data_IF_104052965707
#
_entry.id   IF_104052965707
#
_cell.length_a   1.000
_cell.length_b   1.000
_cell.length_c   1.000
_cell.angle_alpha   90.00
_cell.angle_beta   90.00
_cell.angle_gamma   90.00
#
_symmetry.space_group_name_H-M   'P 1'
#
loop_
_entity.id
_entity.type
_entity.pdbx_description
1 polymer ?
#
# COMPACT_ATOMS: atom_id res chain seq x y z
N UNK A 1 -76.84 -10.23 -6.32
CA UNK A 1 -77.03 -9.09 -5.14
C UNK A 1 -75.59 -8.04 -4.75
N UNK A 2 -75.37 -7.20 -5.51
CA UNK A 2 -75.50 -6.26 -5.14
C UNK A 2 -74.54 -5.91 -3.72
N UNK A 3 -73.38 -4.80 -3.74
CA UNK A 3 -72.75 -3.66 -4.19
C UNK A 3 -71.54 -3.19 -4.17
N UNK A 4 -71.03 -2.03 -4.77
CA UNK A 4 -69.57 -1.30 -3.96
C UNK A 4 -70.18 -0.11 -3.43
N UNK A 5 -69.16 0.26 -2.59
CA UNK A 5 -68.78 1.66 -2.94
C UNK A 5 -67.36 2.35 -2.40
N UNK A 6 -66.81 3.15 -3.13
CA UNK A 6 -65.36 3.65 -3.52
C UNK A 6 -65.33 4.49 -2.74
N UNK A 7 -63.68 5.39 -1.90
CA UNK A 7 -63.26 7.03 -1.65
C UNK A 7 -62.08 6.87 -2.03
N UNK A 8 -62.18 8.33 -2.56
CA UNK A 8 -60.45 8.57 -3.16
C UNK A 8 -59.79 9.28 -2.22
N UNK A 9 -58.84 9.46 -2.25
CA UNK A 9 -58.11 10.48 -1.57
C UNK A 9 -56.75 10.94 -1.20
N UNK A 10 -55.92 11.90 -2.44
CA UNK A 10 -54.47 11.91 -2.21
C UNK A 10 -54.44 12.94 -1.07
N UNK A 11 -52.77 13.23 -0.80
CA UNK A 11 -52.70 14.78 -0.17
C UNK A 11 -51.27 14.28 0.52
N UNK A 12 -50.23 14.82 -0.34
CA UNK A 12 -48.72 14.98 0.30
C UNK A 12 -48.92 16.19 1.64
N UNK A 13 -48.08 15.73 2.32
CA UNK A 13 -48.07 16.81 3.25
C UNK A 13 -46.76 16.37 4.11
N UNK A 14 -45.39 16.95 3.92
CA UNK A 14 -44.22 16.88 4.60
C UNK A 14 -44.29 17.41 5.57
N UNK A 15 -44.27 17.66 7.38
CA UNK A 15 -43.92 18.14 8.40
C UNK A 15 -42.94 17.80 9.43
N UNK A 16 -42.30 18.74 9.06
CA UNK A 16 -40.62 18.91 9.84
C UNK A 16 -41.43 19.47 11.29
N UNK A 17 -40.51 18.54 12.29
CA UNK A 17 -41.21 19.38 13.96
C UNK A 17 -39.68 19.99 13.76
N UNK A 18 -39.08 21.23 14.28
CA UNK A 18 -37.98 21.32 14.65
C UNK A 18 -38.96 21.97 16.41
N UNK A 19 -37.99 21.45 17.71
CA UNK A 19 -38.46 22.70 18.75
C UNK A 19 -36.71 22.80 19.26
N UNK A 20 -37.15 24.00 19.42
CA UNK A 20 -35.90 24.56 19.71
C UNK A 20 -35.60 24.99 21.24
N UNK A 21 -34.40 25.03 21.75
CA UNK A 21 -34.36 26.13 22.84
C UNK A 21 -33.26 26.97 22.62
N UNK A 22 -32.99 28.34 22.15
CA UNK A 22 -33.62 29.15 23.07
C UNK A 22 -31.86 29.76 23.98
N UNK A 23 -30.95 31.32 23.33
CA UNK A 23 -30.91 32.48 24.34
C UNK A 23 -31.44 33.92 23.66
N UNK A 24 -31.91 34.86 23.94
CA UNK A 24 -32.09 36.01 23.90
C UNK A 24 -31.28 37.01 23.08
N UNK A 25 -31.98 37.90 22.08
CA UNK A 25 -31.31 39.07 22.36
C UNK A 25 -32.25 40.32 22.94
N UNK A 26 -31.93 41.78 23.13
CA UNK A 26 -32.89 42.51 23.89
C UNK A 26 -32.82 43.76 23.06
N UNK A 27 -34.60 43.69 22.72
CA UNK A 27 -35.18 45.15 22.96
C UNK A 27 -34.28 46.16 22.05
N UNK A 28 -35.04 46.69 20.51
CA UNK A 28 -35.62 48.06 20.91
C UNK A 28 -35.22 49.77 20.90
N UNK A 29 -35.75 50.56 20.31
CA UNK A 29 -36.68 50.55 19.25
C UNK A 29 -35.86 52.36 18.42
N UNK A 30 -35.75 52.66 17.72
CA UNK A 30 -37.32 53.35 16.89
C UNK A 30 -36.54 54.78 16.09
N UNK A 31 -37.94 54.80 15.12
CA UNK A 31 -37.94 56.12 14.56
C UNK A 31 -37.36 56.90 13.63
N UNK A 32 -38.25 56.64 12.01
CA UNK A 32 -38.35 57.54 11.12
C UNK A 32 -37.19 58.85 11.42
N UNK A 33 -37.06 59.28 10.11
CA UNK A 33 -37.00 60.40 9.32
C UNK A 33 -36.70 60.91 7.99
N UNK A 34 -37.24 61.11 6.58
CA UNK A 34 -36.69 61.35 5.72
C UNK A 34 -36.65 63.15 6.01
N UNK A 35 -35.51 63.21 4.87
CA UNK A 35 -35.86 64.76 4.79
C UNK A 35 -34.25 65.25 4.00
N UNK A 36 -34.47 65.11 2.62
CA UNK A 36 -33.75 66.53 1.28
C UNK A 36 -32.36 66.12 1.31
N UNK A 37 -31.84 66.97 0.45
CA UNK A 37 -31.30 67.86 -0.06
C UNK A 37 -29.78 67.64 -1.19
N UNK A 38 -30.40 67.21 -2.53
CA UNK A 38 -29.31 68.04 -3.68
C UNK A 38 -27.84 68.47 -3.20
N UNK A 39 -26.69 68.07 -4.37
CA UNK A 39 -25.77 68.16 -4.94
C UNK A 39 -25.14 67.94 -5.75
N UNK A 40 -25.72 67.65 -7.40
CA UNK A 40 -24.46 67.91 -7.85
C UNK A 40 -23.52 67.55 -8.07
N UNK A 41 -22.34 66.83 -9.25
CA UNK A 41 -21.27 67.39 -9.68
C UNK A 41 -20.63 65.39 -9.77
N UNK A 42 -20.54 65.53 -11.54
CA UNK A 42 -20.33 65.72 -12.34
C UNK A 42 -19.09 65.38 -13.03
N UNK A 43 -18.97 64.77 -14.38
CA UNK A 43 -17.86 64.34 -15.38
C UNK A 43 -17.09 63.13 -14.98
N UNK A 44 -16.96 62.45 -16.37
CA UNK A 44 -15.77 62.07 -16.71
C UNK A 44 -15.45 60.30 -16.57
N UNK A 45 -15.85 60.26 -17.97
CA UNK A 45 -15.61 59.13 -19.48
C UNK A 45 -14.05 59.69 -19.56
N UNK A 46 -13.37 58.47 -19.18
CA UNK A 46 -12.10 58.46 -20.00
C UNK A 46 -11.07 57.55 -19.62
N UNK A 47 -11.24 56.59 -20.69
CA UNK A 47 -10.31 55.31 -20.72
C UNK A 47 -8.99 55.59 -20.75
N UNK A 48 -8.20 54.23 -20.39
CA UNK A 48 -6.84 53.99 -20.63
C UNK A 48 -6.02 52.86 -19.69
N UNK A 49 -5.54 51.92 -20.10
CA UNK A 49 -4.50 50.96 -20.30
C UNK A 49 -3.84 50.35 -19.03
N UNK A 50 -3.64 49.43 -18.83
CA UNK A 50 -2.92 48.58 -17.75
C UNK A 50 -2.66 46.84 -17.19
N UNK A 51 -2.13 46.53 -18.34
CA UNK A 51 -1.55 45.10 -17.71
C UNK A 51 -1.01 45.04 -16.63
N UNK A 52 -1.42 44.61 -15.70
CA UNK A 52 -0.70 44.17 -14.53
C UNK A 52 -0.91 42.71 -14.15
N UNK A 53 0.43 41.81 -14.34
CA UNK A 53 0.07 40.88 -13.89
C UNK A 53 0.30 40.51 -12.14
N UNK A 54 -0.98 40.60 -11.93
CA UNK A 54 -0.94 39.95 -10.12
C UNK A 54 -0.27 38.59 -10.17
N UNK A 55 0.95 38.34 -10.03
CA UNK A 55 1.55 36.91 -9.37
C UNK A 55 0.05 36.29 -8.26
N UNK A 56 0.09 35.46 -8.15
CA UNK A 56 -0.83 34.77 -7.26
C UNK A 56 0.39 34.05 -5.94
N UNK A 57 0.06 34.79 -5.00
CA UNK A 57 0.49 34.47 -3.81
C UNK A 57 0.40 33.21 -3.58
N UNK A 58 1.34 33.09 -3.46
CA UNK A 58 1.41 31.22 -3.69
C UNK A 58 1.21 31.11 -2.27
N UNK A 59 0.07 30.46 -1.76
CA UNK A 59 -0.84 30.18 -0.52
C UNK A 59 -0.41 28.57 -0.45
N UNK A 60 1.10 28.55 -0.55
CA UNK A 60 1.56 27.57 0.33
C UNK A 60 1.43 27.59 1.84
N UNK A 61 0.05 28.01 2.20
CA UNK A 61 0.05 28.16 3.58
C UNK A 61 0.41 27.11 4.17
N UNK A 62 1.63 27.36 5.05
CA UNK A 62 2.34 26.52 6.15
C UNK A 62 1.42 24.77 6.63
N UNK A 63 1.71 24.24 6.42
CA UNK A 63 1.95 23.03 6.85
C UNK A 63 1.72 22.64 8.34
N UNK A 64 1.04 23.54 8.78
CA UNK A 64 0.96 23.40 10.10
C UNK A 64 -0.45 22.32 10.82
N UNK A 65 0.16 21.14 9.77
CA UNK A 65 -0.41 20.34 10.12
C UNK A 65 -0.17 20.18 12.18
N UNK A 66 -0.93 19.90 13.10
CA UNK A 66 -0.98 20.33 14.20
C UNK A 66 -0.18 19.00 14.58
N UNK A 67 1.14 18.81 14.90
CA UNK A 67 1.65 17.83 15.27
C UNK A 67 1.06 16.83 16.34
N UNK A 68 0.84 15.81 15.92
CA UNK A 68 0.30 14.90 16.51
C UNK A 68 0.92 14.54 18.07
N UNK A 69 0.32 14.91 19.20
CA UNK A 69 1.28 14.39 20.34
C UNK A 69 1.88 13.12 20.41
N UNK A 70 3.39 13.55 21.10
CA UNK A 70 4.27 12.21 20.81
C UNK A 70 3.45 11.13 21.29
N UNK A 71 3.60 10.16 20.78
CA UNK A 71 2.64 8.55 21.88
C UNK A 71 2.97 8.70 22.70
N UNK A 72 2.40 8.67 23.94
CA UNK A 72 2.57 8.29 24.99
C UNK A 72 2.85 6.87 25.10
N UNK A 73 4.22 6.42 25.50
CA UNK A 73 4.38 4.59 24.99
C UNK A 73 4.05 4.18 26.37
N UNK A 74 4.23 4.80 27.42
CA UNK A 74 3.52 4.37 28.93
C UNK A 74 1.84 3.86 28.77
N UNK A 75 1.40 5.05 28.52
CA UNK A 75 -0.08 4.79 27.96
C UNK A 75 -0.35 3.46 26.99
N UNK A 76 0.10 3.43 25.69
CA UNK A 76 0.48 2.19 24.89
C UNK A 76 0.33 0.71 25.81
N UNK A 77 1.58 1.02 26.58
CA UNK A 77 1.97 -0.26 27.11
C UNK A 77 1.22 -0.61 27.93
N UNK A 78 0.30 0.35 28.93
CA UNK A 78 -0.91 -0.22 29.98
C UNK A 78 -2.24 -0.83 29.01
N UNK A 79 -2.31 -0.62 27.69
CA UNK A 79 -3.10 -1.18 27.38
C UNK A 79 -3.25 -2.98 27.55
N UNK A 80 -4.19 -3.35 27.80
CA UNK A 80 -4.35 -4.90 28.35
C UNK A 80 -4.37 -5.76 26.65
N UNK A 81 -4.29 -5.02 25.27
CA UNK A 81 -4.08 -5.51 24.20
C UNK A 81 -2.60 -5.51 23.28
N UNK A 82 -2.29 -4.61 24.35
CA UNK A 82 -0.20 -4.69 24.05
C UNK A 82 0.55 -5.83 24.12
N UNK A 83 0.45 -6.27 25.16
CA UNK A 83 1.30 -7.57 25.32
C UNK A 83 1.18 -8.78 24.24
N UNK A 84 -0.04 -8.78 23.57
CA UNK A 84 -0.65 -9.78 22.29
C UNK A 84 -0.16 -9.29 20.98
N UNK A 85 -0.57 -8.03 20.81
CA UNK A 85 0.64 -7.29 19.57
C UNK A 85 1.74 -7.33 19.83
N UNK A 86 2.49 -7.05 20.92
CA UNK A 86 3.89 -7.49 20.61
C UNK A 86 4.49 -8.39 20.73
N UNK A 87 3.87 -9.39 20.87
CA UNK A 87 4.11 -10.92 20.98
C UNK A 87 3.94 -11.39 19.18
N UNK A 88 2.83 -10.79 19.04
CA UNK A 88 2.53 -11.15 17.41
C UNK A 88 3.39 -10.55 16.45
N UNK A 89 3.94 -9.10 16.56
CA UNK A 89 4.86 -8.46 16.09
C UNK A 89 6.31 -9.63 15.60
N UNK A 90 6.73 -9.48 17.59
CA UNK A 90 8.37 -10.34 17.66
C UNK A 90 7.96 -11.86 17.10
N UNK A 91 6.97 -12.32 16.62
CA UNK A 91 7.00 -13.91 16.35
C UNK A 91 6.38 -14.00 14.94
N UNK A 92 6.41 -13.07 14.28
CA UNK A 92 6.15 -12.28 13.02
C UNK A 92 7.12 -11.67 11.86
N UNK A 93 7.91 -10.87 13.22
CA UNK A 93 8.91 -10.65 12.48
C UNK A 93 10.34 -11.20 12.11
N UNK A 94 11.03 -11.24 10.74
CA UNK A 94 12.35 -12.10 10.65
C UNK A 94 13.04 -10.87 10.31
N UNK A 95 14.36 -10.80 11.06
CA UNK A 95 15.47 -9.79 11.29
C UNK A 95 16.16 -9.46 10.07
N UNK A 96 16.63 -11.32 9.69
CA UNK A 96 17.67 -11.32 8.52
C UNK A 96 16.84 -11.13 7.16
N UNK A 97 15.68 -10.77 6.95
CA UNK A 97 15.18 -10.55 5.22
C UNK A 97 14.59 -9.34 5.87
N UNK A 98 14.52 -8.60 7.23
CA UNK A 98 13.78 -6.98 7.23
C UNK A 98 12.34 -7.22 7.08
N UNK A 99 11.82 -8.49 6.96
CA UNK A 99 9.83 -9.13 7.01
C UNK A 99 9.88 -8.79 7.98
N UNK A 100 8.63 -7.90 7.93
CA UNK A 100 7.14 -8.50 9.04
C UNK A 100 6.11 -9.22 8.43
N UNK A 101 6.29 -9.81 8.57
CA UNK A 101 4.83 -10.92 8.33
C UNK A 101 3.61 -10.83 8.90
N UNK A 102 2.84 -10.11 8.34
CA UNK A 102 1.00 -10.17 8.86
C UNK A 102 0.42 -10.65 7.38
N UNK A 103 0.99 -12.11 7.46
CA UNK A 103 -0.03 -12.55 6.83
C UNK A 103 -1.02 -13.73 7.70
N UNK A 104 -2.18 -14.26 6.74
CA UNK A 104 -3.24 -15.00 7.48
C UNK A 104 -3.54 -14.68 9.32
N UNK A 105 -3.38 -13.51 9.18
CA UNK A 105 -3.38 -12.65 10.79
C UNK A 105 -5.01 -13.63 11.56
N UNK A 106 -5.56 -14.22 11.00
CA UNK A 106 -6.91 -14.70 11.54
C UNK A 106 -6.46 -16.53 12.03
N UNK A 107 -5.73 -16.68 11.24
CA UNK A 107 -5.09 -18.54 11.81
C UNK A 107 -3.83 -17.91 12.68
N UNK A 108 -3.43 -17.18 13.12
CA UNK A 108 -2.70 -16.90 14.34
C UNK A 108 -3.20 -17.35 15.91
N UNK A 109 -2.38 -18.10 16.54
CA UNK A 109 -3.07 -19.41 17.34
C UNK A 109 -3.53 -18.28 18.85
N UNK A 110 -2.60 -17.35 18.69
CA UNK A 110 -2.59 -16.02 19.97
C UNK A 110 -3.64 -15.61 19.55
N UNK A 111 -3.63 -14.69 18.59
CA UNK A 111 -5.02 -13.89 17.98
C UNK A 111 -6.05 -14.53 17.97
N UNK A 112 -6.45 -15.84 17.21
CA UNK A 112 -7.55 -16.59 17.39
C UNK A 112 -7.81 -16.54 19.57
N UNK A 113 -7.17 -17.12 20.00
CA UNK A 113 -7.03 -17.12 21.44
C UNK A 113 -8.06 -15.90 22.16
N UNK A 114 -7.43 -14.70 21.60
CA UNK A 114 -7.25 -13.33 22.31
C UNK A 114 -9.45 -13.34 21.93
N UNK A 115 -9.71 -13.63 20.87
CA UNK A 115 -11.01 -13.26 20.65
C UNK A 115 -11.42 -12.15 19.93
N UNK A 116 -10.05 -11.54 19.57
CA UNK A 116 -10.18 -9.89 18.55
C UNK A 116 -10.73 -9.96 17.37
N UNK A 117 -11.25 -11.35 16.56
CA UNK A 117 -11.28 -11.47 15.43
C UNK A 117 -12.86 -12.20 15.27
N UNK A 118 -13.57 -12.08 16.73
CA UNK A 118 -14.53 -12.42 16.99
C UNK A 118 -15.68 -11.77 16.79
N UNK A 119 -15.30 -10.68 16.17
CA UNK A 119 -16.52 -9.43 15.83
C UNK A 119 -15.92 -8.24 14.74
N UNK A 120 -16.63 -7.73 14.30
CA UNK A 120 -16.00 -6.94 12.81
C UNK A 120 -15.23 -5.78 13.49
N UNK A 121 -16.06 -4.91 14.73
CA UNK A 121 -16.16 -3.88 15.43
C UNK A 121 -14.04 -4.16 15.91
N UNK A 122 -13.99 -5.23 16.74
CA UNK A 122 -12.41 -5.34 17.09
C UNK A 122 -11.49 -5.41 15.88
N UNK A 123 -11.91 -6.81 14.68
CA UNK A 123 -10.96 -6.30 13.34
C UNK A 123 -10.61 -5.09 12.85
N UNK A 124 -12.02 -4.19 12.64
CA UNK A 124 -11.51 -2.62 12.48
C UNK A 124 -10.47 -2.12 13.37
N UNK A 125 -10.68 -2.30 14.58
CA UNK A 125 -9.25 -1.77 15.73
C UNK A 125 -8.25 -2.36 15.70
N UNK A 126 -7.97 -3.73 14.89
CA UNK A 126 -6.99 -4.00 15.40
C UNK A 126 -5.58 -3.93 14.32
N UNK A 127 -5.96 -3.76 13.15
CA UNK A 127 -4.61 -2.96 12.27
C UNK A 127 -4.24 -1.49 13.36
N UNK A 128 -5.19 -0.79 13.21
CA UNK A 128 -4.66 0.88 13.67
C UNK A 128 -3.84 0.37 15.03
N UNK A 129 -4.54 -0.23 16.31
CA UNK A 129 -3.82 -0.30 17.41
C UNK A 129 -2.52 -1.52 17.40
N UNK A 130 -2.20 -1.93 16.50
CA UNK A 130 -0.93 -3.07 15.75
C UNK A 130 0.32 -1.97 15.33
N UNK A 131 -0.68 -1.05 14.55
CA UNK A 131 0.38 -0.12 14.05
C UNK A 131 0.99 0.89 15.21
N UNK A 132 0.04 1.39 16.02
CA UNK A 132 0.89 1.81 16.92
C UNK A 132 1.51 1.26 17.86
N UNK A 133 1.41 0.05 18.23
CA UNK A 133 2.50 -1.07 19.09
C UNK A 133 3.54 -0.74 18.22
N UNK A 134 3.56 -0.84 16.55
CA UNK A 134 5.09 -0.87 15.61
C UNK A 134 5.53 0.54 15.97
N UNK A 135 5.01 1.00 16.48
CA UNK A 135 5.35 2.89 16.59
C UNK A 135 6.01 2.90 17.84
N UNK A 136 5.61 2.18 19.21
CA UNK A 136 5.68 2.51 20.38
C UNK A 136 6.99 1.43 20.31
N UNK A 137 7.37 0.03 19.92
CA UNK A 137 8.65 -0.78 19.89
C UNK A 137 9.85 0.06 18.85
N UNK A 138 9.33 0.52 17.94
CA UNK A 138 10.02 1.38 16.50
C UNK A 138 9.92 2.76 16.65
N UNK A 139 10.13 3.44 17.79
CA UNK A 139 10.50 4.98 18.53
C UNK A 139 10.68 6.01 17.42
N UNK A 140 11.68 5.69 16.87
CA UNK A 140 12.37 6.43 15.65
C UNK A 140 12.13 6.22 14.30
N UNK A 141 11.68 7.31 13.37
CA UNK A 141 11.68 6.73 11.84
C UNK A 141 12.81 6.03 11.15
N UNK A 142 14.13 6.56 11.84
CA UNK A 142 14.79 5.42 11.32
C UNK A 142 15.21 4.54 11.87
N UNK A 143 14.52 3.52 12.88
CA UNK A 143 14.91 2.66 13.43
C UNK A 143 13.97 1.51 12.96
N UNK A 144 12.72 2.50 12.32
CA UNK A 144 11.67 1.98 11.10
C UNK A 144 12.22 1.35 9.92
N UNK A 145 13.09 2.11 9.46
CA UNK A 145 13.16 2.09 8.22
C UNK A 145 14.89 1.16 8.19
N UNK A 146 15.47 0.79 9.62
CA UNK A 146 16.40 0.16 9.33
C UNK A 146 15.81 -1.33 9.68
N UNK A 147 14.76 -1.38 10.74
CA UNK A 147 14.37 -2.60 10.55
C UNK A 147 13.62 -3.48 9.99
N UNK A 148 12.92 -2.59 8.69
CA UNK A 148 11.56 -3.08 8.02
C UNK A 148 11.72 -2.85 6.63
N UNK A 149 11.99 -3.47 5.51
CA UNK A 149 11.96 -3.12 4.25
C UNK A 149 10.75 -4.02 3.45
N UNK A 150 10.62 -4.97 4.47
CA UNK A 150 9.62 -5.66 3.53
C UNK A 150 8.10 -6.04 4.49
N UNK A 151 7.15 -6.24 3.77
CA UNK A 151 6.06 -6.43 4.63
C UNK A 151 5.08 -7.42 3.83
N UNK A 152 4.44 -8.42 4.25
CA UNK A 152 3.44 -9.73 3.70
C UNK A 152 2.35 -9.39 4.31
N UNK A 153 1.28 -9.31 3.47
CA UNK A 153 -0.01 -9.18 4.24
C UNK A 153 -1.16 -10.33 3.22
N UNK A 154 -0.42 -11.39 2.85
CA UNK A 154 -1.10 -12.02 1.92
C UNK A 154 -1.99 -13.17 3.25
N UNK A 155 -3.24 -13.18 2.14
CA UNK A 155 -3.64 -14.24 3.01
C UNK A 155 -4.28 -13.84 4.00
N UNK A 156 -4.94 -12.63 3.90
CA UNK A 156 -5.76 -11.90 5.03
C UNK A 156 -7.64 -11.75 4.76
N UNK A 157 -7.80 -12.36 3.55
CA UNK A 157 -9.17 -12.25 3.15
C UNK A 157 -9.63 -10.66 2.77
N UNK A 158 -8.59 -9.97 2.52
CA UNK A 158 -9.14 -8.31 2.58
C UNK A 158 -9.86 -8.02 1.11
N UNK A 159 -11.27 -7.65 1.31
CA UNK A 159 -11.29 -6.82 -0.06
C UNK A 159 -10.97 -5.47 -0.19
N UNK A 160 -10.85 -5.01 0.38
CA UNK A 160 -10.18 -3.42 0.00
C UNK A 160 -8.89 -2.94 0.95
N UNK A 161 -8.27 -1.65 1.23
CA UNK A 161 -7.34 -1.29 1.68
C UNK A 161 -8.26 -0.81 3.13
N UNK A 162 -9.13 -0.33 3.27
CA UNK A 162 -9.62 0.29 4.24
C UNK A 162 -8.77 -0.08 5.43
N UNK A 163 -9.40 -1.57 6.03
CA UNK A 163 -8.87 -1.74 7.36
C UNK A 163 -7.68 -1.95 7.82
N UNK A 164 -6.52 -1.49 6.38
CA UNK A 164 -5.24 -1.70 6.50
C UNK A 164 -5.01 -0.33 6.07
N UNK A 165 -5.60 0.56 6.05
CA UNK A 165 -4.66 1.62 5.23
C UNK A 165 -4.06 2.85 6.26
N UNK A 166 -4.09 2.36 7.57
CA UNK A 166 -2.72 3.06 8.46
C UNK A 166 -1.43 2.49 8.40
N UNK A 167 -1.28 1.75 7.49
CA UNK A 167 -0.32 1.15 7.09
C UNK A 167 1.05 1.74 5.94
N UNK A 168 0.24 2.78 5.09
CA UNK A 168 0.70 3.39 4.45
C UNK A 168 1.13 4.68 4.81
N UNK A 169 1.13 5.18 6.05
CA UNK A 169 1.13 6.41 6.83
C UNK A 169 2.48 5.78 7.67
N UNK A 170 2.44 4.87 8.29
CA UNK A 170 3.72 4.11 9.23
C UNK A 170 5.10 3.13 8.44
N UNK A 171 4.25 2.85 7.46
CA UNK A 171 5.53 2.04 6.78
C UNK A 171 5.72 2.50 4.96
N UNK A 172 5.64 3.56 5.22
CA UNK A 172 5.85 4.23 3.62
C UNK A 172 7.26 3.66 2.90
N UNK A 173 8.26 3.90 3.55
CA UNK A 173 9.33 3.44 3.22
C UNK A 173 9.75 2.23 2.50
N UNK A 174 8.89 1.49 3.04
CA UNK A 174 9.07 -0.06 2.57
C UNK A 174 8.73 -0.48 0.92
N UNK A 175 10.04 -1.50 0.68
CA UNK A 175 10.70 -2.14 -0.98
C UNK A 175 9.65 -2.95 -1.25
N UNK A 176 9.67 -3.77 -0.57
CA UNK A 176 8.92 -4.88 -0.78
C UNK A 176 7.65 -5.24 -0.13
N UNK A 177 6.07 -5.06 -0.95
CA UNK A 177 5.21 -5.55 -0.55
C UNK A 177 4.15 -6.73 -0.93
N UNK A 178 3.91 -7.75 -0.38
CA UNK A 178 3.36 -8.91 -0.82
C UNK A 178 1.47 -8.86 -0.93
N UNK A 179 0.86 -8.56 -1.56
CA UNK A 179 -0.76 -8.67 -1.09
C UNK A 179 -1.24 -9.67 -1.94
N UNK A 180 -0.32 -11.03 -1.93
CA UNK A 180 -1.13 -12.17 -2.61
C UNK A 180 -2.22 -12.81 -1.46
N UNK A 181 -2.95 -13.77 -2.26
CA UNK A 181 -4.42 -14.65 -2.10
C UNK A 181 -5.26 -13.45 -0.66
N UNK A 182 -5.34 -12.68 -1.23
CA UNK A 182 -6.43 -11.55 -0.86
C UNK A 182 -7.88 -11.57 -2.01
N UNK A 183 -9.00 -10.65 -1.17
CA UNK A 183 -10.37 -10.81 -2.04
C UNK A 183 -10.61 -9.85 -2.58
N UNK A 184 -9.50 -9.29 -3.27
CA UNK A 184 -9.96 -7.84 -3.94
C UNK A 184 -10.48 -8.20 -5.05
N UNK A 185 -11.35 -7.91 -5.78
CA UNK A 185 -12.45 -8.23 -6.64
C UNK A 185 -11.94 -7.23 -8.04
N UNK A 186 -11.77 -6.16 -7.81
CA UNK A 186 -11.28 -5.16 -8.87
C UNK A 186 -10.31 -4.29 -8.09
N UNK A 187 -9.17 -3.72 -8.99
CA UNK A 187 -8.38 -2.23 -8.67
C UNK A 187 -8.90 -1.35 -8.16
N UNK A 188 -10.29 -1.12 -7.87
CA UNK A 188 -11.15 -0.09 -7.06
C UNK A 188 -10.46 -0.30 -5.58
N UNK A 189 -10.45 -1.63 -5.28
CA UNK A 189 -10.05 -1.60 -3.76
C UNK A 189 -8.75 -1.44 -3.12
N UNK A 190 -7.72 -1.16 -4.43
CA UNK A 190 -6.61 -0.57 -3.80
C UNK A 190 -5.91 0.63 -3.95
N UNK A 191 -7.03 1.52 -5.44
CA UNK A 191 -6.93 2.81 -5.23
C UNK A 191 -6.83 3.65 -4.33
N UNK A 192 -7.11 3.44 -3.47
CA UNK A 192 -6.66 4.40 -1.61
C UNK A 192 -5.14 4.57 -1.41
N UNK A 193 -4.76 3.51 -2.18
CA UNK A 193 -2.66 3.49 -1.79
C UNK A 193 -2.15 3.85 -3.40
N UNK A 194 -3.09 4.26 -4.46
CA UNK A 194 -2.65 5.16 -5.42
C UNK A 194 -1.45 6.21 -5.25
N UNK A 195 -0.52 6.31 -4.85
CA UNK A 195 0.95 7.54 -4.72
C UNK A 195 1.75 7.33 -3.58
N UNK A 196 1.12 5.99 -2.49
CA UNK A 196 1.62 6.06 -1.07
C UNK A 196 2.61 5.80 -0.99
N UNK A 197 3.00 4.49 -1.46
CA UNK A 197 3.99 3.27 -1.47
C UNK A 197 4.70 3.89 -2.27
N UNK A 198 5.76 5.12 -2.63
CA UNK A 198 6.51 5.59 -3.74
C UNK A 198 7.53 4.60 -3.95
N UNK A 199 8.23 4.21 -2.25
CA UNK A 199 9.43 3.36 -2.40
C UNK A 199 9.79 1.88 -2.79
N UNK A 200 8.45 1.06 -3.21
CA UNK A 200 7.64 -0.26 -3.36
C UNK A 200 8.62 0.21 -4.80
N UNK A 201 9.67 -1.27 -4.36
CA UNK A 201 10.60 -2.30 -5.96
C UNK A 201 9.41 -3.14 -6.41
N UNK A 202 9.37 -4.41 -5.39
CA UNK A 202 8.84 -5.42 -4.89
C UNK A 202 7.72 -5.47 -5.01
N UNK A 203 6.73 -5.80 -6.15
CA UNK A 203 5.01 -5.98 -5.57
C UNK A 203 4.54 -7.73 -6.18
N UNK A 204 4.07 -8.27 -5.36
CA UNK A 204 3.25 -9.73 -4.96
C UNK A 204 1.87 -9.16 -5.30
N UNK A 205 0.97 -9.48 -5.92
CA UNK A 205 -0.67 -9.40 -6.10
C UNK A 205 -1.27 -10.13 -7.31
N UNK A 206 -2.46 -10.86 -6.63
CA UNK A 206 -3.47 -11.44 -7.69
C UNK A 206 -3.74 -10.70 -8.93
N UNK A 207 -4.41 -11.90 -9.91
CA UNK A 207 -4.40 -11.13 -11.02
C UNK A 207 -5.79 -10.31 -11.55
N UNK A 208 -6.12 -9.17 -12.00
CA UNK A 208 -7.74 -8.27 -12.10
C UNK A 208 -7.76 -9.23 -13.37
N UNK A 209 -9.72 -8.94 -13.49
CA UNK A 209 -9.71 -9.25 -14.68
C UNK A 209 -9.96 -8.71 -15.58
N UNK A 210 -9.49 -7.04 -15.42
CA UNK A 210 -9.37 -6.23 -16.34
C UNK A 210 -7.90 -6.19 -17.18
N UNK A 211 -7.98 -6.13 -18.19
CA UNK A 211 -6.78 -6.55 -19.30
C UNK A 211 -5.62 -5.75 -19.55
N UNK A 212 -5.62 -4.67 -18.29
CA UNK A 212 -4.65 -3.63 -18.71
C UNK A 212 -4.96 -3.21 -16.69
N UNK A 213 -4.31 -4.36 -16.17
CA UNK A 213 -3.91 -4.06 -14.47
C UNK A 213 -2.61 -3.87 -14.43
N UNK A 214 -1.92 -4.53 -14.71
CA UNK A 214 -0.89 -4.23 -14.51
C UNK A 214 -0.22 -2.98 -14.91
N UNK A 215 -0.51 -2.32 -16.13
CA UNK A 215 -0.04 -1.08 -16.76
C UNK A 215 -0.23 0.17 -15.32
N UNK A 216 -1.98 -0.58 -15.25
CA UNK A 216 -2.42 0.81 -14.04
C UNK A 216 -1.80 0.85 -12.85
N UNK A 217 -1.54 -1.03 -12.19
CA UNK A 217 -0.42 -0.68 -10.57
C UNK A 217 0.71 -0.37 -11.08
N UNK A 218 1.80 -0.09 -12.16
CA UNK A 218 2.96 -0.23 -12.39
C UNK A 218 2.84 1.67 -12.21
N UNK A 219 2.01 2.21 -13.00
CA UNK A 219 1.44 3.59 -12.93
C UNK A 219 1.37 4.25 -11.48
N UNK A 220 1.06 3.23 -10.27
CA UNK A 220 1.02 3.87 -8.76
C UNK A 220 2.37 3.76 -8.20
N UNK A 221 2.98 2.77 -8.62
CA UNK A 221 4.30 2.29 -8.13
C UNK A 221 5.55 3.07 -8.44
N UNK A 222 5.92 4.13 -8.82
CA UNK A 222 6.77 4.93 -9.64
C UNK A 222 8.41 3.79 -9.46
N UNK A 223 9.00 3.51 -8.40
CA UNK A 223 10.08 2.44 -8.37
C UNK A 223 10.35 1.17 -8.46
N UNK A 224 8.50 0.32 -8.96
CA UNK A 224 8.78 -0.64 -9.20
C UNK A 224 9.36 -1.34 -10.07
N UNK A 225 10.16 -2.47 -9.86
CA UNK A 225 10.92 -3.04 -10.91
C UNK A 225 10.39 -4.61 -10.87
N UNK A 226 10.12 -4.87 -10.15
CA UNK A 226 9.48 -6.35 -10.18
C UNK A 226 8.25 -6.78 -9.83
N UNK A 227 7.08 -7.08 -10.07
CA UNK A 227 5.88 -6.92 -10.63
C UNK A 227 5.67 -8.81 -10.59
N UNK A 228 4.58 -9.70 -9.54
CA UNK A 228 4.85 -11.07 -9.87
C UNK A 228 6.00 -11.51 -10.19
N UNK A 229 6.77 -11.62 -10.05
CA UNK A 229 8.23 -12.19 -10.45
C UNK A 229 8.19 -11.60 -11.81
N UNK A 230 7.80 -10.64 -12.48
CA UNK A 230 7.84 -10.13 -14.09
C UNK A 230 8.62 -8.62 -13.28
N UNK A 231 9.95 -8.73 -14.36
CA UNK A 231 10.42 -7.30 -14.55
C UNK A 231 9.89 -6.56 -15.18
N UNK A 232 9.40 -5.21 -14.47
CA UNK A 232 8.82 -4.39 -14.98
C UNK A 232 9.16 -2.64 -15.60
N UNK A 233 10.63 -2.87 -14.75
CA UNK A 233 10.89 -1.64 -14.29
C UNK A 233 12.94 -1.64 -14.61
N UNK A 234 13.36 -1.60 -15.77
CA UNK A 234 15.28 -2.21 -15.79
C UNK A 234 15.53 -1.48 -14.63
N UNK A 235 15.93 -2.09 -13.69
CA UNK A 235 17.08 -1.10 -12.49
C UNK A 235 17.73 0.25 -13.51
N UNK A 236 17.50 0.92 -12.81
CA UNK A 236 18.54 2.22 -13.00
C UNK A 236 19.92 1.79 -12.80
N UNK A 237 20.65 1.17 -13.24
CA UNK A 237 22.16 1.73 -14.03
C UNK A 237 22.38 3.31 -13.79
N UNK A 238 23.43 3.66 -13.03
CA UNK A 238 23.71 4.83 -13.12
C UNK A 238 24.37 4.80 -14.22
N UNK A 239 23.88 5.41 -15.26
CA UNK A 239 24.90 5.51 -16.97
C UNK A 239 24.59 4.28 -17.61
N UNK A 240 23.43 4.29 -18.24
CA UNK A 240 23.08 3.84 -19.62
C UNK A 240 22.74 4.80 -20.70
N UNK A 241 23.74 5.60 -20.95
CA UNK A 241 24.18 6.39 -22.15
C UNK A 241 25.50 6.64 -22.29
N UNK A 242 26.13 5.77 -22.50
CA UNK A 242 27.88 5.69 -23.17
C UNK A 242 28.03 4.58 -23.96
N UNK A 243 28.47 5.24 -24.97
CA UNK A 243 28.70 4.58 -26.32
C UNK A 243 29.75 3.07 -26.40
N UNK A 244 29.78 2.56 -27.16
CA UNK A 244 30.79 1.21 -27.13
C UNK A 244 32.40 1.64 -27.52
N UNK A 245 32.98 2.04 -26.24
CA UNK A 245 34.03 1.90 -26.40
C UNK A 245 35.38 1.12 -25.90
N UNK A 246 36.55 0.79 -26.11
CA UNK A 246 37.30 -0.17 -25.91
C UNK A 246 38.48 -0.28 -25.02
N UNK A 247 38.38 -0.73 -24.24
CA UNK A 247 39.44 -1.13 -22.99
C UNK A 247 40.82 -0.37 -23.00
N UNK A 248 40.70 -0.30 -21.58
CA UNK A 248 42.03 0.33 -20.80
C UNK A 248 42.01 -0.17 -19.62
N UNK A 249 42.85 -0.94 -18.99
CA UNK A 249 43.07 -1.54 -17.37
C UNK A 249 43.46 -0.74 -16.49
N UNK A 250 43.32 -0.56 -15.81
CA UNK A 250 43.89 -0.11 -14.68
C UNK A 250 43.57 -0.57 -13.36
N UNK A 251 44.47 -1.17 -12.47
CA UNK A 251 44.30 -1.65 -11.31
C UNK A 251 44.06 -0.66 -10.31
N UNK A 252 43.18 -0.73 -9.33
CA UNK A 252 43.64 -0.67 -7.59
C UNK A 252 42.16 -0.59 -7.17
N UNK A 253 41.87 -1.07 -5.67
CA UNK A 253 41.23 -1.63 -5.31
C UNK A 253 40.04 -0.70 -4.67
N UNK A 254 38.55 -1.03 -4.38
CA UNK A 254 37.59 -0.49 -3.72
C UNK A 254 36.73 -1.99 -3.11
N UNK A 255 36.24 -2.13 -2.18
CA UNK A 255 35.77 -3.22 -1.99
C UNK A 255 34.07 -3.21 -1.97
N UNK A 256 34.09 -4.80 -2.67
CA UNK A 256 32.85 -5.35 -2.84
C UNK A 256 31.95 -5.63 -1.79
N UNK A 257 30.45 -4.65 -2.05
CA UNK A 257 29.24 -5.14 -1.69
C UNK A 257 29.07 -6.14 -2.56
N UNK A 258 28.88 -7.37 -1.38
CA UNK A 258 28.36 -8.95 -2.06
C UNK A 258 27.84 -9.36 -2.95
N UNK A 259 28.47 -9.23 -4.15
CA UNK A 259 27.97 -10.03 -5.34
C UNK A 259 27.77 -11.24 -4.85
N UNK A 260 26.45 -12.01 -5.35
CA UNK A 260 26.31 -13.08 -5.50
C UNK A 260 27.28 -13.87 -6.18
N UNK A 261 27.69 -14.91 -5.34
CA UNK A 261 28.81 -15.28 -5.62
C UNK A 261 28.79 -16.16 -7.08
N UNK A 262 29.65 -15.88 -7.89
CA UNK A 262 29.50 -16.17 -9.68
C UNK A 262 29.43 -17.49 -9.96
N UNK A 263 29.98 -18.58 -8.42
CA UNK A 263 29.19 -19.80 -8.60
C UNK A 263 27.46 -19.76 -8.58
N UNK A 264 26.87 -18.85 -7.57
CA UNK A 264 25.52 -19.48 -7.39
C UNK A 264 25.29 -18.23 -8.66
N UNK A 265 25.72 -17.40 -9.37
CA UNK A 265 25.20 -17.46 -10.69
C UNK A 265 25.01 -18.44 -11.48
N UNK A 266 25.92 -19.01 -12.03
CA UNK A 266 26.04 -20.31 -12.74
C UNK A 266 24.85 -21.67 -12.46
N UNK A 267 25.11 -21.47 -11.51
CA UNK A 267 23.81 -22.86 -10.87
C UNK A 267 22.46 -21.97 -10.87
N UNK A 268 21.91 -20.58 -11.27
CA UNK A 268 20.92 -19.96 -11.40
C UNK A 268 20.47 -19.91 -13.06
N UNK A 269 21.83 -19.73 -13.97
CA UNK A 269 21.82 -19.85 -15.36
C UNK A 269 21.21 -21.56 -15.79
N UNK A 270 21.62 -22.49 -14.87
CA UNK A 270 21.27 -24.04 -15.13
C UNK A 270 20.07 -24.58 -14.19
N UNK A 271 20.22 -23.71 -13.51
CA UNK A 271 18.29 -24.22 -13.37
C UNK A 271 17.40 -24.00 -14.50
N UNK A 272 17.57 -22.21 -15.16
CA UNK A 272 16.73 -21.77 -15.85
C UNK A 272 16.74 -22.32 -17.21
N UNK A 273 17.70 -23.22 -17.49
CA UNK A 273 18.27 -23.96 -18.75
C UNK A 273 17.25 -25.01 -18.16
N UNK A 274 17.35 -26.13 -17.20
CA UNK A 274 16.88 -27.82 -17.35
C UNK A 274 15.13 -26.86 -17.29
N UNK A 275 14.66 -26.09 -16.43
CA UNK A 275 13.37 -25.94 -16.21
C UNK A 275 12.70 -25.60 -18.20
N UNK A 276 13.49 -25.00 -18.70
CA UNK A 276 12.71 -24.47 -20.06
C UNK A 276 13.16 -26.15 -20.99
N UNK A 277 13.75 -26.88 -20.87
CA UNK A 277 14.05 -28.38 -21.45
C UNK A 277 13.32 -29.03 -20.88
N UNK A 278 12.71 -29.44 -19.89
CA UNK A 278 11.89 -30.31 -18.96
C UNK A 278 10.75 -29.95 -18.02
N UNK A 279 10.26 -28.53 -18.63
CA UNK A 279 8.99 -27.97 -17.93
C UNK A 279 8.70 -28.09 -16.60
N UNK A 280 9.96 -28.23 -15.59
CA UNK A 280 9.53 -28.93 -14.56
C UNK A 280 9.69 -27.76 -13.63
N UNK A 281 9.01 -27.67 -12.68
CA UNK A 281 9.12 -26.43 -11.17
C UNK A 281 10.72 -26.02 -11.35
N UNK A 282 10.46 -24.84 -10.52
CA UNK A 282 12.06 -24.87 -9.59
C UNK A 282 12.65 -25.47 -9.19
N UNK A 283 12.07 -26.17 -7.99
CA UNK A 283 12.29 -27.02 -6.89
C UNK A 283 13.09 -28.14 -7.04
N UNK A 284 12.09 -29.21 -8.35
CA UNK A 284 12.59 -29.99 -9.01
C UNK A 284 13.58 -29.98 -10.05
N UNK A 285 13.93 -28.91 -10.52
CA UNK A 285 14.91 -28.45 -11.48
C UNK A 285 16.29 -28.53 -10.40
N UNK A 286 16.31 -27.89 -9.57
CA UNK A 286 17.36 -28.28 -8.48
C UNK A 286 17.62 -29.61 -7.53
N UNK A 287 16.58 -30.27 -7.37
CA UNK A 287 16.73 -31.64 -7.24
C UNK A 287 17.61 -32.02 -7.88
N UNK A 288 17.33 -32.11 -9.45
CA UNK A 288 17.82 -32.80 -10.64
C UNK A 288 18.80 -32.80 -11.18
N UNK A 289 19.37 -31.05 -10.56
CA UNK A 289 20.65 -30.33 -11.25
C UNK A 289 21.80 -31.47 -9.73
N UNK A 290 21.29 -31.41 -8.41
CA UNK A 290 21.91 -31.77 -7.22
C UNK A 290 22.30 -33.10 -7.30
N UNK A 291 21.06 -34.24 -7.51
CA UNK A 291 21.38 -35.12 -7.94
C UNK A 291 22.31 -35.70 -9.19
N UNK A 292 22.10 -34.75 -10.03
CA UNK A 292 23.25 -35.00 -11.45
C UNK A 292 24.73 -34.06 -11.52
N UNK A 293 25.04 -33.67 -10.09
CA UNK A 293 25.95 -32.97 -9.66
C UNK A 293 26.26 -31.71 -10.34
N UNK A 294 25.16 -30.97 -10.79
CA UNK A 294 24.95 -29.77 -11.22
C UNK A 294 25.53 -29.99 -12.51
N UNK A 295 26.00 -31.39 -13.30
CA UNK A 295 26.00 -31.48 -14.94
C UNK A 295 24.89 -31.28 -15.55
N UNK A 296 24.86 -31.06 -16.47
CA UNK A 296 23.49 -30.47 -17.38
C UNK A 296 23.09 -32.22 -17.83
N UNK A 297 23.84 -32.74 -18.40
CA UNK A 297 23.96 -34.17 -19.49
C UNK A 297 23.66 -35.31 -18.16
N UNK A 298 23.79 -35.24 -17.09
CA UNK A 298 23.58 -36.06 -15.82
C UNK A 298 22.08 -35.99 -15.45
N UNK A 299 22.16 -34.90 -14.99
CA UNK A 299 20.47 -34.39 -14.60
C UNK A 299 19.47 -34.50 -15.79
N UNK A 300 19.90 -34.79 -16.89
CA UNK A 300 18.40 -34.78 -18.01
C UNK A 300 18.69 -36.30 -18.00
N UNK A 301 19.17 -37.71 -17.88
CA UNK A 301 19.50 -38.74 -18.09
C UNK A 301 18.72 -38.99 -16.61
N UNK A 302 19.15 -38.63 -15.43
CA UNK A 302 18.63 -38.47 -14.42
C UNK A 302 16.75 -38.13 -14.63
N UNK A 303 16.18 -36.85 -14.88
CA UNK A 303 14.76 -36.61 -15.30
C UNK A 303 14.50 -37.79 -16.29
N UNK A 304 15.25 -38.33 -17.17
CA UNK A 304 14.19 -39.15 -18.10
C UNK A 304 14.51 -40.22 -17.63
N UNK A 305 14.68 -40.82 -16.37
CA UNK A 305 14.94 -42.14 -15.31
C UNK A 305 13.30 -41.58 -14.65
N UNK A 306 13.22 -40.84 -14.35
CA UNK A 306 12.20 -40.24 -12.85
C UNK A 306 11.03 -39.64 -13.13
N UNK A 307 10.96 -39.81 -14.55
CA UNK A 307 10.10 -38.56 -15.70
C UNK A 307 8.54 -39.15 -15.33
N UNK A 308 8.53 -40.49 -15.47
CA UNK A 308 7.33 -41.73 -15.40
C UNK A 308 6.94 -41.85 -14.07
N UNK A 309 8.17 -41.35 -12.82
CA UNK A 309 7.33 -41.35 -11.37
C UNK A 309 7.35 -39.62 -10.76
N UNK A 310 6.97 -38.83 -12.00
CA UNK A 310 7.02 -37.57 -10.96
C UNK A 310 6.10 -37.13 -10.32
N UNK A 311 5.31 -36.56 -9.38
CA UNK A 311 4.09 -35.89 -9.43
C UNK A 311 3.55 -35.09 -10.46
N UNK A 312 2.28 -34.53 -10.51
CA UNK A 312 1.74 -33.42 -11.33
C UNK A 312 2.17 -32.10 -11.14
N UNK A 313 2.51 -32.45 -10.00
CA UNK A 313 3.44 -30.75 -9.53
C UNK A 313 4.30 -30.73 -9.19
N UNK A 314 4.93 -31.49 -10.07
CA UNK A 314 6.66 -31.38 -10.31
C UNK A 314 6.72 -30.34 -11.58
N UNK A 315 5.85 -30.18 -12.28
CA UNK A 315 5.33 -29.75 -14.09
C UNK A 315 4.86 -28.34 -14.14
N UNK A 316 5.41 -27.36 -14.31
CA UNK A 316 4.64 -26.13 -14.61
C UNK A 316 3.79 -25.97 -15.55
#
# INVERSE_FOLDING_TARGET
MNDQPRGRGRGRGRGRGNWSVSFTPQNNDGDQMMVDGDSSRGRGRGRGRGRGFRGGQNHFQHDNRSREPPIDIEKVKSNPSYPLMEGFLGRRYDAANKLLNLSAIASDQEILQSGMFATEGAQKKFFPALMIVCDAILETQEAKEQAIHSVTMSGNNLQNTHAVYQLCNHFRHIQNLDLSNNAFATLDALKPWKGRFRNVEHLIIDSFPSSNWEDEIISWFPKLKILNGKQVRPGAVPGANAQPQQIAQSNAPVPAAAAMDPEQQRKEEMILYVQRETNLTRDYAIQCLEAGQWNLEQAGALFAQSRDSLPPEAYN
#
